data_IF_059781907477
#
_entry.id   IF_059781907477
#
_cell.length_a   1.000
_cell.length_b   1.000
_cell.length_c   1.000
_cell.angle_alpha   90.00
_cell.angle_beta   90.00
_cell.angle_gamma   90.00
#
_symmetry.space_group_name_H-M   'P 1'
#
loop_
_entity.id
_entity.type
_entity.pdbx_description
1 polymer ?
#
# COMPACT_ATOMS: atom_id res chain seq x y z
N UNK A 1 23.57 54.69 -41.09
CA UNK A 1 23.82 52.78 -40.42
C UNK A 1 24.32 53.50 -38.97
N UNK A 2 22.63 52.47 -38.37
CA UNK A 2 22.88 52.31 -37.29
C UNK A 2 23.30 51.36 -36.80
N UNK A 3 24.67 52.06 -35.85
CA UNK A 3 25.69 50.89 -34.77
C UNK A 3 24.32 50.49 -33.64
N UNK A 4 23.69 49.96 -33.87
CA UNK A 4 22.78 49.49 -32.57
C UNK A 4 23.62 48.42 -31.76
N UNK A 5 24.55 48.54 -30.84
CA UNK A 5 25.05 47.20 -30.06
C UNK A 5 24.17 46.97 -29.58
N UNK A 6 24.19 44.97 -29.88
CA UNK A 6 23.53 44.08 -29.38
C UNK A 6 23.46 43.74 -28.37
N UNK A 7 24.24 44.30 -27.09
CA UNK A 7 24.63 44.29 -25.66
C UNK A 7 23.39 43.95 -24.87
N UNK A 8 22.04 44.69 -25.14
CA UNK A 8 20.96 44.75 -24.16
C UNK A 8 20.20 43.34 -24.31
N UNK A 9 20.04 42.47 -25.51
CA UNK A 9 19.59 41.34 -25.65
C UNK A 9 20.27 40.20 -25.25
N UNK A 10 21.80 40.36 -25.22
CA UNK A 10 22.44 39.06 -25.19
C UNK A 10 22.73 39.37 -22.86
N UNK A 11 22.27 40.09 -22.60
CA UNK A 11 22.62 40.60 -20.95
C UNK A 11 20.77 39.01 -20.62
N UNK A 12 20.31 40.08 -21.20
CA UNK A 12 19.09 39.19 -21.11
C UNK A 12 18.80 37.55 -21.14
N UNK A 13 19.55 37.39 -22.07
CA UNK A 13 19.76 35.67 -22.46
C UNK A 13 21.00 35.05 -21.73
N UNK A 14 22.06 35.79 -20.68
CA UNK A 14 22.88 35.35 -19.87
C UNK A 14 22.29 35.16 -18.64
N UNK A 15 21.11 36.02 -18.18
CA UNK A 15 20.26 36.01 -16.66
C UNK A 15 19.43 35.48 -16.73
N UNK A 16 18.43 34.84 -17.98
CA UNK A 16 17.96 33.56 -17.83
C UNK A 16 18.86 32.37 -18.14
N UNK A 17 19.47 32.22 -18.72
CA UNK A 17 20.50 30.79 -18.18
C UNK A 17 20.47 31.01 -17.27
N UNK A 18 21.17 31.84 -16.51
CA UNK A 18 21.52 31.80 -14.99
C UNK A 18 20.50 31.71 -13.82
N UNK A 19 19.26 32.31 -14.22
CA UNK A 19 18.20 31.55 -13.58
C UNK A 19 17.90 30.42 -13.59
N UNK A 20 17.89 29.86 -14.64
CA UNK A 20 17.58 28.28 -15.06
C UNK A 20 18.54 27.66 -14.63
N UNK A 21 19.71 28.20 -14.45
CA UNK A 21 20.91 26.94 -13.80
C UNK A 21 20.76 27.34 -12.57
N UNK A 22 20.47 28.27 -11.78
CA UNK A 22 20.11 28.30 -10.35
C UNK A 22 18.99 27.62 -10.00
N UNK A 23 17.75 27.31 -10.78
CA UNK A 23 16.47 26.85 -10.35
C UNK A 23 16.58 25.22 -10.69
N UNK A 24 17.71 24.62 -11.62
CA UNK A 24 18.33 23.44 -11.72
C UNK A 24 18.83 23.08 -10.25
N UNK A 25 19.62 23.86 -9.72
CA UNK A 25 20.63 23.39 -8.80
C UNK A 25 19.82 23.38 -7.87
N UNK A 26 18.73 24.27 -7.35
CA UNK A 26 17.90 24.33 -6.24
C UNK A 26 16.64 23.21 -6.62
N UNK A 27 16.55 22.75 -7.47
CA UNK A 27 15.79 21.39 -7.77
C UNK A 27 16.06 20.14 -7.24
N UNK A 28 17.50 20.00 -7.37
CA UNK A 28 18.41 18.93 -7.14
C UNK A 28 18.79 18.48 -5.96
N UNK A 29 18.54 19.89 -4.78
CA UNK A 29 18.99 20.09 -3.81
C UNK A 29 17.54 19.60 -3.26
N UNK A 30 16.37 20.23 -3.68
CA UNK A 30 14.68 19.95 -3.16
C UNK A 30 14.89 18.21 -3.00
N UNK A 31 15.10 17.99 -4.56
CA UNK A 31 15.14 16.74 -4.58
C UNK A 31 15.86 15.38 -3.77
N UNK A 32 16.75 16.06 -3.10
CA UNK A 32 17.88 14.81 -2.28
C UNK A 32 17.23 14.96 -0.92
N UNK A 33 16.87 16.35 -0.65
CA UNK A 33 16.11 16.46 0.84
C UNK A 33 15.34 15.72 1.02
N UNK A 34 14.11 16.00 -0.26
CA UNK A 34 13.02 15.07 -0.06
C UNK A 34 13.19 12.99 -0.18
N UNK A 35 14.13 13.03 -0.55
CA UNK A 35 14.37 11.40 -0.73
C UNK A 35 14.25 10.97 0.94
N UNK A 36 15.41 11.70 1.33
CA UNK A 36 15.23 11.88 2.97
C UNK A 36 13.95 11.99 3.99
N UNK A 37 13.43 12.84 3.77
CA UNK A 37 12.19 12.92 4.16
C UNK A 37 10.82 12.08 3.78
N UNK A 38 11.06 11.11 2.63
CA UNK A 38 9.95 10.00 2.04
C UNK A 38 10.46 8.59 2.97
N UNK A 39 11.59 8.63 3.34
CA UNK A 39 12.28 7.38 4.42
C UNK A 39 11.58 7.23 4.98
N UNK A 40 11.82 8.67 6.08
CA UNK A 40 11.07 8.88 7.42
C UNK A 40 9.45 8.38 7.24
N UNK A 41 8.93 9.01 6.25
CA UNK A 41 7.45 8.83 6.49
C UNK A 41 7.11 7.19 6.12
N UNK A 42 7.94 6.59 4.89
CA UNK A 42 8.10 4.71 4.37
C UNK A 42 8.11 3.79 5.75
N UNK A 43 8.92 4.10 6.74
CA UNK A 43 9.25 3.75 7.54
C UNK A 43 8.02 3.73 8.79
N UNK A 44 7.16 4.89 9.40
CA UNK A 44 6.10 4.79 10.10
C UNK A 44 4.87 3.89 9.22
N UNK A 45 4.96 4.39 7.91
CA UNK A 45 3.34 3.73 7.85
C UNK A 45 3.80 2.16 7.21
N UNK A 46 5.09 1.53 7.10
CA UNK A 46 5.45 0.16 7.09
C UNK A 46 5.00 -0.50 8.19
N UNK A 47 5.46 0.02 9.20
CA UNK A 47 5.10 -0.32 10.68
C UNK A 47 3.55 -0.60 11.27
N UNK A 48 2.75 0.38 10.53
CA UNK A 48 1.06 0.51 10.33
C UNK A 48 0.68 -0.46 9.27
N UNK A 49 1.23 -0.92 7.76
CA UNK A 49 0.77 -1.94 7.52
C UNK A 49 0.67 -3.45 7.62
N UNK A 50 2.03 -3.52 8.73
CA UNK A 50 2.63 -5.01 8.76
C UNK A 50 1.31 -4.82 10.03
N UNK A 51 1.01 -4.09 11.05
CA UNK A 51 -0.10 -4.14 12.30
C UNK A 51 -1.73 -5.02 11.23
N UNK A 52 -1.59 -3.90 10.11
CA UNK A 52 -3.22 -4.35 9.68
C UNK A 52 -3.06 -5.55 9.31
N UNK A 53 -1.97 -5.93 8.56
CA UNK A 53 -1.88 -7.27 7.73
C UNK A 53 -2.15 -8.30 9.04
N UNK A 54 -1.72 -8.11 10.07
CA UNK A 54 -1.70 -8.98 11.09
C UNK A 54 -3.60 -8.96 11.93
N UNK A 55 -3.57 -7.87 12.05
CA UNK A 55 -5.32 -7.81 12.55
C UNK A 55 -5.98 -8.19 11.66
N UNK A 56 -6.07 -8.43 10.37
CA UNK A 56 -6.65 -8.68 9.32
C UNK A 56 -7.01 -10.26 9.42
N UNK A 57 -5.40 -10.85 9.21
CA UNK A 57 -5.48 -12.55 9.47
C UNK A 57 -6.20 -12.71 11.06
N UNK A 58 -5.95 -12.06 11.99
CA UNK A 58 -6.78 -12.29 13.45
C UNK A 58 -8.36 -12.12 13.08
N UNK A 59 -9.00 -10.98 12.23
CA UNK A 59 -10.25 -11.31 11.95
C UNK A 59 -10.54 -12.20 10.91
N UNK A 60 -9.95 -12.75 10.31
CA UNK A 60 -10.60 -13.80 9.10
C UNK A 60 -10.36 -15.19 10.25
N UNK A 61 -9.77 -15.22 11.56
CA UNK A 61 -9.33 -16.42 12.19
C UNK A 61 -11.01 -15.96 13.07
N UNK A 62 -10.65 -15.33 13.56
CA UNK A 62 -12.38 -15.13 14.02
C UNK A 62 -13.63 -15.01 13.29
N UNK A 63 -13.68 -14.26 12.10
CA UNK A 63 -14.56 -14.74 11.53
C UNK A 63 -15.28 -16.33 10.61
N UNK A 64 -14.04 -16.87 11.01
CA UNK A 64 -13.97 -18.34 10.49
C UNK A 64 -14.48 -19.54 11.96
N UNK A 65 -13.94 -19.25 12.34
CA UNK A 65 -14.73 -19.83 13.96
C UNK A 65 -16.04 -19.19 14.15
N UNK A 66 -16.41 -18.30 13.97
CA UNK A 66 -17.57 -17.71 14.14
C UNK A 66 -19.31 -17.67 12.98
N UNK A 67 -18.52 -17.65 11.68
CA UNK A 67 -18.93 -18.76 10.63
C UNK A 67 -19.20 -20.12 10.84
N UNK A 68 -18.31 -21.06 10.99
CA UNK A 68 -18.39 -22.24 11.01
C UNK A 68 -19.04 -23.04 12.25
N UNK A 69 -19.04 -22.04 13.48
CA UNK A 69 -19.99 -22.14 14.85
C UNK A 69 -21.46 -22.21 14.48
N UNK A 70 -21.84 -20.90 13.51
CA UNK A 70 -23.10 -20.68 13.14
C UNK A 70 -23.34 -21.53 12.52
N UNK A 71 -22.90 -22.37 11.32
CA UNK A 71 -23.10 -23.12 10.37
C UNK A 71 -23.33 -24.19 11.03
N UNK A 72 -22.70 -24.75 12.17
CA UNK A 72 -22.92 -26.31 12.71
C UNK A 72 -23.89 -25.53 13.88
N UNK A 73 -24.63 -24.93 14.14
CA UNK A 73 -25.76 -24.80 15.33
C UNK A 73 -26.82 -24.60 14.03
N UNK A 74 -26.60 -24.15 13.12
CA UNK A 74 -27.82 -23.88 12.00
C UNK A 74 -28.34 -25.32 11.53
N UNK A 75 -27.02 -26.44 11.05
CA UNK A 75 -27.45 -27.58 10.92
C UNK A 75 -27.71 -28.79 11.62
N UNK A 76 -27.02 -28.51 13.19
CA UNK A 76 -27.49 -29.55 14.18
C UNK A 76 -29.07 -28.77 14.67
N UNK A 77 -29.78 -27.40 14.24
CA UNK A 77 -31.19 -27.42 14.53
C UNK A 77 -32.10 -27.15 13.25
N UNK A 78 -31.83 -27.18 12.60
CA UNK A 78 -32.47 -26.81 11.19
C UNK A 78 -32.46 -28.41 10.55
N UNK A 79 -31.62 -29.39 10.88
CA UNK A 79 -31.34 -30.55 10.32
C UNK A 79 -31.31 -31.73 10.83
N UNK A 80 -31.63 -31.90 12.29
CA UNK A 80 -30.99 -32.62 13.18
C UNK A 80 -30.16 -33.60 13.32
N UNK A 81 -28.96 -32.96 13.14
CA UNK A 81 -27.78 -33.60 13.09
C UNK A 81 -27.16 -34.26 14.36
N UNK A 82 -27.23 -35.11 14.77
CA UNK A 82 -26.40 -35.44 15.94
C UNK A 82 -24.91 -36.02 15.40
N UNK A 83 -23.96 -35.78 16.29
CA UNK A 83 -22.81 -36.25 15.70
C UNK A 83 -22.20 -37.77 16.45
N UNK A 84 -22.65 -38.37 14.74
CA UNK A 84 -22.31 -40.20 14.78
C UNK A 84 -21.04 -40.21 15.57
N UNK A 85 -21.22 -41.20 17.05
CA UNK A 85 -20.14 -41.84 17.71
C UNK A 85 -19.55 -43.02 16.62
N UNK A 86 -18.26 -43.19 16.80
CA UNK A 86 -17.57 -44.26 15.92
C UNK A 86 -17.76 -45.78 15.22
N UNK A 87 -18.97 -45.39 14.84
CA UNK A 87 -19.62 -46.98 14.40
C UNK A 87 -20.77 -46.64 13.13
N UNK A 88 -21.05 -45.23 13.02
CA UNK A 88 -21.48 -44.97 11.53
C UNK A 88 -20.59 -44.09 10.17
N UNK A 89 -19.73 -44.23 10.29
CA UNK A 89 -18.83 -44.17 8.47
C UNK A 89 -18.77 -44.97 8.08
N UNK A 90 -20.01 -44.59 6.85
CA UNK A 90 -20.37 -45.12 5.65
C UNK A 90 -19.61 -45.13 4.67
N UNK A 91 -18.38 -45.50 4.25
CA UNK A 91 -17.71 -44.69 2.96
C UNK A 91 -18.28 -44.90 1.48
N UNK A 92 -18.34 -44.15 0.96
CA UNK A 92 -19.29 -44.41 -0.32
C UNK A 92 -17.94 -44.54 -1.51
N UNK A 93 -17.68 -45.67 -1.65
CA UNK A 93 -16.62 -46.07 -2.47
C UNK A 93 -17.37 -46.13 -3.86
N UNK A 94 -17.19 -45.01 -4.72
CA UNK A 94 -17.62 -44.88 -6.46
C UNK A 94 -16.80 -45.19 -6.91
N UNK A 95 -17.15 -46.73 -7.34
CA UNK A 95 -16.23 -47.04 -8.90
C UNK A 95 -16.75 -47.12 -10.03
#
# INVERSE_FOLDING_TARGET
>A
MSWQLPFSENVIAIVLLVAVLVSALGLIYVKDSNRRLMGQLQTMQMAREQLHISWSQLLLEEGAWTAQTRIQQIATRQFGMVMPGDKSIVVVNNL
#
